data_IF_696769201982
#
_entry.id   IF_696769201982
#
_cell.length_a   1.000
_cell.length_b   1.000
_cell.length_c   1.000
_cell.angle_alpha   90.00
_cell.angle_beta   90.00
_cell.angle_gamma   90.00
#
_symmetry.space_group_name_H-M   'P 1'
#
loop_
_entity.id
_entity.type
_entity.pdbx_description
1 polymer ?
#
# COMPACT_ATOMS: atom_id res chain seq x y z
N UNK A 1 0.98 -48.98 -28.36
CA UNK A 1 0.25 -49.11 -26.95
C UNK A 1 1.05 -48.65 -25.31
N UNK A 2 2.45 -48.99 -25.56
CA UNK A 2 3.28 -48.31 -24.04
C UNK A 2 3.29 -46.85 -24.49
N UNK A 3 3.67 -46.60 -25.73
CA UNK A 3 3.72 -44.95 -25.27
C UNK A 3 2.56 -44.16 -25.68
N UNK A 4 1.52 -44.20 -26.10
CA UNK A 4 0.52 -43.66 -26.15
C UNK A 4 -0.04 -43.52 -24.62
N UNK A 5 -0.18 -44.61 -24.00
CA UNK A 5 -0.19 -44.60 -22.60
C UNK A 5 0.59 -44.13 -21.73
N UNK A 6 2.03 -43.84 -21.45
CA UNK A 6 2.56 -42.69 -20.99
C UNK A 6 2.24 -41.03 -21.12
N UNK A 7 2.01 -40.80 -22.69
CA UNK A 7 1.85 -39.54 -23.43
C UNK A 7 0.52 -39.35 -22.88
N UNK A 8 -0.61 -39.97 -22.72
CA UNK A 8 -1.97 -40.21 -21.82
C UNK A 8 -1.80 -39.96 -20.57
N UNK A 9 -1.21 -40.60 -19.47
CA UNK A 9 -0.63 -40.58 -18.17
C UNK A 9 -0.06 -39.06 -17.55
N UNK A 10 0.79 -38.56 -18.29
CA UNK A 10 1.63 -37.11 -18.22
C UNK A 10 0.62 -36.23 -18.77
N UNK A 11 -0.65 -36.34 -20.02
CA UNK A 11 -1.43 -35.09 -19.88
C UNK A 11 -2.36 -34.92 -19.18
N UNK A 12 -2.80 -36.18 -18.91
CA UNK A 12 -3.92 -36.28 -17.40
C UNK A 12 -3.00 -35.52 -15.84
N UNK A 13 -1.74 -35.96 -15.62
CA UNK A 13 -0.85 -35.14 -14.35
C UNK A 13 -0.95 -34.09 -14.86
N UNK A 14 -0.28 -33.50 -15.89
CA UNK A 14 -0.30 -32.05 -16.31
C UNK A 14 -1.70 -31.44 -16.04
N UNK A 15 -3.05 -32.03 -16.82
CA UNK A 15 -4.36 -31.66 -16.09
C UNK A 15 -4.97 -31.40 -14.97
N UNK A 16 -4.18 -32.54 -14.21
CA UNK A 16 -5.02 -32.96 -12.42
C UNK A 16 -4.18 -31.46 -11.95
N UNK A 17 -2.17 -31.37 -11.87
CA UNK A 17 -1.64 -30.25 -11.50
C UNK A 17 -2.08 -28.80 -11.86
N UNK A 18 -2.83 -28.64 -13.28
CA UNK A 18 -3.10 -26.99 -13.79
C UNK A 18 -4.93 -26.80 -12.91
N UNK A 19 -5.52 -27.80 -12.56
CA UNK A 19 -6.58 -27.81 -11.75
C UNK A 19 -6.19 -27.53 -10.14
N UNK A 20 -5.53 -28.61 -9.69
CA UNK A 20 -5.45 -28.99 -8.62
C UNK A 20 -4.57 -27.24 -7.72
N UNK A 21 -3.58 -27.45 -8.21
CA UNK A 21 -2.62 -26.34 -7.93
C UNK A 21 -3.56 -24.96 -7.72
N UNK A 22 -4.05 -24.10 -8.78
CA UNK A 22 -4.89 -22.45 -8.26
C UNK A 22 -5.79 -23.11 -7.28
N UNK A 23 -6.55 -24.74 -6.89
CA UNK A 23 -7.75 -24.87 -6.00
C UNK A 23 -7.23 -24.64 -4.95
N UNK A 24 -5.72 -24.94 -4.58
CA UNK A 24 -5.00 -25.23 -3.41
C UNK A 24 -4.62 -23.86 -2.41
N UNK A 25 -3.93 -23.12 -3.58
CA UNK A 25 -3.24 -22.32 -3.53
C UNK A 25 -4.64 -21.17 -3.30
N UNK A 26 -5.21 -21.20 -3.22
CA UNK A 26 -6.14 -20.07 -3.77
C UNK A 26 -7.85 -20.71 -2.31
N UNK A 27 -7.34 -21.45 -2.12
CA UNK A 27 -9.17 -22.39 -1.25
C UNK A 27 -9.28 -21.03 0.27
N UNK A 28 -8.56 -20.32 0.43
CA UNK A 28 -8.31 -19.16 1.66
C UNK A 28 -9.34 -18.00 1.12
N UNK A 29 -8.66 -18.15 -0.22
CA UNK A 29 -9.47 -16.45 -0.83
C UNK A 29 -10.87 -15.88 -0.61
N UNK A 30 -11.67 -16.75 -0.25
CA UNK A 30 -12.85 -16.37 -0.08
C UNK A 30 -13.13 -15.72 1.04
N UNK A 31 -12.27 -16.17 2.69
CA UNK A 31 -12.17 -15.97 3.82
C UNK A 31 -11.77 -14.45 3.89
N UNK A 32 -10.35 -13.81 2.64
CA UNK A 32 -10.54 -12.48 2.70
C UNK A 32 -11.57 -11.45 2.27
N UNK A 33 -12.08 -12.30 1.29
CA UNK A 33 -13.34 -11.19 0.69
C UNK A 33 -15.00 -11.52 1.65
N UNK A 34 -15.43 -12.41 2.26
CA UNK A 34 -16.60 -12.73 2.98
C UNK A 34 -16.52 -13.11 4.51
N UNK A 35 -14.48 -13.62 5.04
CA UNK A 35 -14.80 -14.13 6.31
C UNK A 35 -14.13 -12.86 7.19
N UNK A 36 -13.64 -13.15 8.06
CA UNK A 36 -12.43 -12.64 9.04
C UNK A 36 -11.38 -13.32 9.60
N UNK A 37 -11.21 -14.82 9.74
CA UNK A 37 -10.58 -15.12 10.39
C UNK A 37 -9.00 -15.30 10.28
N UNK A 38 -8.81 -15.21 8.84
CA UNK A 38 -7.23 -14.85 8.13
C UNK A 38 -6.85 -13.44 8.56
N UNK A 39 -7.74 -12.02 8.13
CA UNK A 39 -7.95 -10.76 8.57
C UNK A 39 -7.06 -10.93 10.18
N UNK A 40 -8.02 -11.79 10.85
CA UNK A 40 -7.63 -11.14 12.35
C UNK A 40 -5.83 -12.11 12.58
N UNK A 41 -6.11 -12.82 11.94
CA UNK A 41 -4.36 -13.90 12.54
C UNK A 41 -3.66 -12.81 11.90
N UNK A 42 -3.74 -12.71 10.34
CA UNK A 42 -2.93 -11.91 9.91
C UNK A 42 -2.20 -10.58 11.01
N UNK A 43 -4.17 -10.10 11.04
CA UNK A 43 -3.76 -8.65 12.50
C UNK A 43 -3.10 -9.03 13.22
N UNK A 44 -2.84 -10.10 14.47
CA UNK A 44 -2.49 -10.78 15.16
C UNK A 44 -0.69 -10.84 15.40
N UNK A 45 -0.66 -11.04 14.00
CA UNK A 45 0.87 -11.36 13.41
C UNK A 45 1.47 -9.50 13.68
N UNK A 46 1.12 -8.87 13.06
CA UNK A 46 1.28 -7.14 13.21
C UNK A 46 1.22 -7.08 15.00
N UNK A 47 0.83 -7.88 15.28
CA UNK A 47 0.47 -7.27 17.20
C UNK A 47 1.30 -7.75 17.61
N UNK A 48 2.19 -8.80 17.46
CA UNK A 48 3.48 -10.22 18.06
C UNK A 48 5.15 -8.91 17.28
N UNK A 49 4.78 -8.31 16.18
CA UNK A 49 5.59 -7.90 15.45
C UNK A 49 5.64 -6.48 16.10
N UNK A 50 4.99 -5.66 16.78
CA UNK A 50 5.05 -4.59 17.19
C UNK A 50 5.51 -4.43 18.90
N UNK A 51 4.89 -5.59 19.23
CA UNK A 51 5.27 -6.20 20.56
C UNK A 51 6.54 -6.36 20.88
N UNK A 52 7.44 -6.96 19.89
CA UNK A 52 8.60 -7.56 20.11
C UNK A 52 9.61 -6.19 19.97
N UNK A 53 9.50 -5.27 19.42
CA UNK A 53 10.38 -4.06 19.35
C UNK A 53 11.51 -4.23 18.44
N UNK A 54 10.91 -5.24 17.10
CA UNK A 54 11.76 -6.00 16.09
C UNK A 54 11.93 -5.09 15.00
N UNK A 55 11.61 -4.02 15.18
CA UNK A 55 11.72 -2.85 13.88
C UNK A 55 13.56 -2.56 13.83
N UNK A 56 13.81 -2.50 14.92
CA UNK A 56 15.72 -2.66 15.32
C UNK A 56 16.30 -3.73 14.67
N UNK A 57 15.80 -4.81 14.69
CA UNK A 57 16.26 -6.48 13.52
C UNK A 57 15.16 -6.07 12.36
N UNK A 58 14.48 -5.49 12.00
CA UNK A 58 14.05 -5.88 10.71
C UNK A 58 14.90 -4.97 9.47
N UNK A 59 15.28 -3.93 9.87
CA UNK A 59 16.26 -3.01 8.76
C UNK A 59 17.61 -3.67 8.62
N UNK A 60 17.48 -4.19 7.81
CA UNK A 60 19.07 -5.24 7.26
C UNK A 60 20.47 -3.86 7.23
N UNK A 61 20.99 -4.24 8.39
CA UNK A 61 22.70 -3.06 9.03
C UNK A 61 22.98 -2.92 7.75
N UNK A 62 22.96 -1.54 7.39
CA UNK A 62 23.97 -0.88 5.55
C UNK A 62 23.18 -0.55 4.39
N UNK A 63 22.44 -1.50 5.01
CA UNK A 63 20.81 -1.23 3.54
C UNK A 63 20.14 0.24 3.16
N UNK A 64 21.13 1.14 2.06
CA UNK A 64 20.42 2.62 1.90
C UNK A 64 18.98 2.62 2.28
N UNK A 65 18.08 1.40 1.84
CA UNK A 65 16.60 1.69 2.14
C UNK A 65 16.17 1.28 3.41
N UNK A 66 16.66 1.29 4.11
CA UNK A 66 16.65 0.57 5.31
C UNK A 66 16.05 1.61 6.89
N UNK A 67 15.82 2.72 6.43
CA UNK A 67 15.17 3.42 7.27
C UNK A 67 13.72 4.02 6.50
N UNK A 68 13.42 3.87 5.60
CA UNK A 68 12.42 4.05 4.67
C UNK A 68 11.85 2.59 4.95
N UNK A 69 12.11 1.59 4.87
CA UNK A 69 11.34 0.01 5.06
C UNK A 69 11.32 -0.06 6.30
N UNK A 70 11.88 0.58 7.77
CA UNK A 70 11.27 0.53 8.83
C UNK A 70 9.91 1.57 9.32
N UNK A 71 10.38 2.48 8.54
CA UNK A 71 8.83 3.73 8.36
C UNK A 71 7.68 3.21 7.96
N UNK A 72 7.92 2.49 6.86
CA UNK A 72 6.78 1.94 5.83
C UNK A 72 5.92 0.70 6.92
N UNK A 73 6.99 -0.28 7.25
CA UNK A 73 6.47 -1.01 7.98
C UNK A 73 5.61 -0.84 9.10
N UNK A 74 5.86 0.19 10.06
CA UNK A 74 5.21 0.84 10.96
C UNK A 74 3.64 0.96 10.16
N UNK A 75 4.06 1.78 9.47
CA UNK A 75 2.71 2.92 9.03
C UNK A 75 2.04 1.59 8.23
N UNK A 76 2.52 0.30 7.54
CA UNK A 76 0.92 -0.42 7.18
C UNK A 76 0.62 -1.11 8.35
N UNK A 77 1.57 -1.48 9.07
CA UNK A 77 0.66 -1.91 10.37
C UNK A 77 0.02 -0.96 10.67
N UNK A 78 -0.40 -0.11 11.13
CA UNK A 78 -0.97 1.22 11.30
C UNK A 78 -2.40 0.98 10.69
N UNK A 79 -2.27 1.37 9.09
CA UNK A 79 -3.12 1.14 8.05
C UNK A 79 -4.24 0.08 8.42
N UNK A 80 -3.22 -1.36 8.25
CA UNK A 80 -3.84 -2.52 8.43
C UNK A 80 -4.85 -2.55 9.27
N UNK A 81 -4.41 -2.36 10.28
CA UNK A 81 -4.77 -2.56 11.84
C UNK A 81 -6.01 -1.73 12.23
N UNK A 82 -6.03 -0.67 11.46
CA UNK A 82 -6.81 0.55 11.63
C UNK A 82 -8.14 0.07 11.08
N UNK A 83 -8.09 -0.10 9.33
CA UNK A 83 -8.81 -1.06 8.33
C UNK A 83 -9.44 -2.19 9.18
N UNK A 84 -8.75 -3.22 9.94
CA UNK A 84 -8.94 -4.28 10.63
C UNK A 84 -10.08 -3.79 11.61
N UNK A 85 -10.21 -2.67 12.45
CA UNK A 85 -11.13 -2.21 13.35
C UNK A 85 -12.26 -1.61 13.14
N UNK A 86 -12.19 -0.99 11.99
CA UNK A 86 -13.17 -0.31 11.44
C UNK A 86 -14.08 -1.01 10.49
N UNK A 87 -13.90 -2.39 9.98
CA UNK A 87 -14.57 -3.66 9.53
C UNK A 87 -14.82 -4.02 10.28
N UNK A 88 -14.55 -4.31 12.01
CA UNK A 88 -14.45 -5.33 13.02
C UNK A 88 -14.64 -4.78 14.06
N UNK A 89 -15.23 -3.48 14.08
CA UNK A 89 -15.45 -2.91 15.76
C UNK A 89 -15.60 -4.04 17.22
N UNK A 90 -15.58 -5.42 16.79
CA UNK A 90 -15.59 -6.18 17.78
C UNK A 90 -13.86 -6.57 18.05
N UNK A 91 -12.87 -6.23 17.36
CA UNK A 91 -11.75 -6.27 17.64
C UNK A 91 -10.67 -5.08 18.19
N UNK A 92 -11.88 -4.04 18.43
CA UNK A 92 -11.41 -2.58 18.68
C UNK A 92 -10.19 -2.97 20.17
N UNK A 93 -10.97 -3.18 21.05
CA UNK A 93 -9.84 -3.46 22.39
C UNK A 93 -8.50 -4.21 22.21
N UNK A 94 -8.53 -4.99 21.33
CA UNK A 94 -7.20 -6.25 20.94
C UNK A 94 -6.35 -5.25 19.80
N UNK A 95 -7.07 -4.24 19.06
CA UNK A 95 -6.02 -4.17 17.91
C UNK A 95 -5.80 -2.53 18.68
N UNK A 96 -6.62 -1.95 19.02
CA UNK A 96 -6.52 -0.24 18.78
C UNK A 96 -4.98 0.03 19.64
N UNK A 97 -4.99 -0.58 20.71
CA UNK A 97 -3.32 -0.39 21.34
C UNK A 97 -2.48 -0.58 20.46
N UNK A 98 -2.29 -1.40 19.23
CA UNK A 98 -1.30 -1.85 18.96
C UNK A 98 -0.74 -0.88 17.25
N UNK A 99 -2.43 -0.90 17.15
CA UNK A 99 -2.23 0.15 15.86
C UNK A 99 -1.77 1.82 16.26
N UNK A 100 -2.05 2.07 17.63
CA UNK A 100 -1.35 3.62 17.99
C UNK A 100 -0.04 3.67 18.27
N UNK A 101 0.37 2.32 18.70
CA UNK A 101 2.00 2.02 19.06
C UNK A 101 2.53 2.41 17.35
N UNK A 102 2.19 1.76 16.21
CA UNK A 102 2.95 1.59 15.21
C UNK A 102 2.49 2.66 14.50
N UNK A 103 1.52 3.71 14.44
CA UNK A 103 1.69 5.13 14.09
C UNK A 103 2.18 6.14 14.80
N UNK A 104 2.75 6.21 16.23
CA UNK A 104 3.26 6.64 16.68
C UNK A 104 5.24 6.55 16.38
N UNK A 105 5.31 5.08 16.34
CA UNK A 105 6.81 4.70 16.12
C UNK A 105 7.03 5.51 14.38
N UNK A 106 6.19 5.20 13.63
CA UNK A 106 6.25 5.78 12.05
C UNK A 106 6.41 7.24 12.28
N UNK A 107 5.86 7.70 13.61
CA UNK A 107 6.37 9.27 13.64
C UNK A 107 7.44 9.63 14.05
N UNK A 108 8.13 8.82 14.55
CA UNK A 108 9.69 9.03 15.28
C UNK A 108 10.35 10.04 14.99
N UNK A 109 11.76 10.50 15.16
CA UNK A 109 12.59 11.35 14.12
C UNK A 109 13.28 10.81 13.63
N UNK A 110 13.74 9.39 13.99
CA UNK A 110 14.77 8.27 13.79
C UNK A 110 13.85 7.47 12.69
N UNK A 111 12.60 6.82 12.06
CA UNK A 111 12.02 6.57 11.12
C UNK A 111 11.74 7.83 10.09
N UNK A 112 11.92 8.92 10.37
CA UNK A 112 12.03 9.92 9.23
C UNK A 112 13.84 10.29 8.83
N UNK A 113 14.80 9.56 9.57
CA UNK A 113 16.05 10.37 9.26
C UNK A 113 16.50 10.07 7.56
N UNK A 114 16.14 9.20 7.55
CA UNK A 114 15.76 8.84 5.74
C UNK A 114 15.65 10.26 4.56
N UNK A 115 14.47 10.82 5.01
CA UNK A 115 14.14 11.98 4.91
C UNK A 115 14.58 13.54 4.62
N UNK A 116 14.98 13.27 6.37
CA UNK A 116 15.68 14.19 6.65
C UNK A 116 17.62 14.17 6.24
N UNK A 117 17.45 13.39 5.91
CA UNK A 117 19.44 13.50 5.22
C UNK A 117 19.40 13.98 3.64
N UNK A 118 18.12 13.45 3.24
CA UNK A 118 17.47 13.63 1.35
C UNK A 118 17.70 15.37 1.61
N UNK A 119 16.68 15.53 2.75
CA UNK A 119 16.67 17.54 2.79
C UNK A 119 17.90 18.14 3.48
N UNK A 120 19.21 17.41 3.36
CA UNK A 120 20.56 18.61 3.78
C UNK A 120 20.09 18.29 5.55
N UNK A 121 19.62 17.64 6.38
CA UNK A 121 19.61 17.80 8.01
C UNK A 121 17.74 18.49 8.27
N UNK A 122 17.04 18.79 7.32
CA UNK A 122 16.19 19.27 7.39
C UNK A 122 14.99 18.49 7.41
N UNK A 123 14.32 18.18 9.05
CA UNK A 123 13.22 17.96 9.44
C UNK A 123 11.85 18.48 9.24
N UNK A 124 11.05 17.79 8.31
CA UNK A 124 9.79 18.23 8.15
C UNK A 124 9.29 18.77 8.67
N UNK A 125 9.22 18.41 9.99
CA UNK A 125 8.24 18.89 11.24
C UNK A 125 9.02 19.64 12.66
N UNK A 126 10.33 19.40 12.09
CA UNK A 126 10.53 20.50 13.35
C UNK A 126 10.43 22.09 13.05
N UNK A 127 9.66 22.40 12.22
CA UNK A 127 9.52 23.95 12.10
C UNK A 127 8.00 24.14 11.77
N UNK A 128 7.06 23.09 12.87
CA UNK A 128 5.96 23.25 12.38
C UNK A 128 5.07 22.74 11.42
N UNK A 129 5.53 22.19 10.80
CA UNK A 129 5.05 20.83 9.40
C UNK A 129 5.87 22.43 8.07
N UNK A 130 6.03 23.54 8.21
CA UNK A 130 6.46 24.32 7.46
C UNK A 130 6.70 24.09 5.78
N UNK A 131 7.09 23.00 5.45
CA UNK A 131 7.73 22.32 4.26
C UNK A 131 6.76 21.33 3.65
N UNK A 132 6.37 20.29 4.67
CA UNK A 132 5.80 19.45 3.83
C UNK A 132 6.00 18.54 2.72
N UNK A 133 7.20 17.72 3.26
CA UNK A 133 7.78 16.87 2.03
C UNK A 133 7.14 15.83 1.79
N UNK A 134 6.39 15.00 0.63
CA UNK A 134 5.61 14.22 0.48
C UNK A 134 5.69 12.69 0.81
N UNK A 135 7.33 12.25 1.58
CA UNK A 135 7.49 11.73 2.39
C UNK A 135 6.65 11.34 3.86
N UNK A 136 6.11 12.61 4.12
CA UNK A 136 5.70 12.84 5.68
C UNK A 136 3.90 12.19 5.09
N UNK A 137 3.83 11.95 4.05
CA UNK A 137 2.32 11.56 3.97
C UNK A 137 2.42 9.84 4.31
N UNK A 138 3.19 9.13 4.23
CA UNK A 138 3.02 8.64 4.79
C UNK A 138 2.64 7.61 6.19
N UNK A 139 3.72 8.73 7.25
CA UNK A 139 3.43 8.23 8.59
C UNK A 139 1.74 9.50 8.68
N UNK A 140 1.98 10.35 8.17
CA UNK A 140 0.57 11.82 8.35
C UNK A 140 -0.60 10.79 8.17
N UNK A 141 -1.14 9.65 7.42
CA UNK A 141 -1.94 8.66 7.07
C UNK A 141 -1.95 7.90 8.27
N UNK A 142 -0.94 6.94 8.67
CA UNK A 142 -0.95 6.49 9.94
C UNK A 142 -1.72 6.88 10.85
N UNK A 143 -0.96 8.23 11.54
CA UNK A 143 -1.69 9.04 12.26
C UNK A 143 -3.38 9.67 12.32
N UNK A 144 -3.79 9.62 10.62
CA UNK A 144 -4.78 10.32 10.75
C UNK A 144 -5.70 9.01 11.09
N UNK A 145 -5.48 7.65 10.05
CA UNK A 145 -6.76 6.61 11.01
C UNK A 145 -6.48 6.16 12.26
N UNK A 146 -5.11 5.91 12.92
CA UNK A 146 -5.19 5.99 14.47
C UNK A 146 -6.52 7.29 15.20
N UNK A 147 -6.39 8.49 14.65
CA UNK A 147 -6.50 9.78 15.56
C UNK A 147 -7.99 9.28 14.81
N UNK A 148 -8.54 8.88 13.81
CA UNK A 148 -9.86 8.65 13.56
C UNK A 148 -10.86 6.79 14.37
N UNK A 149 -9.85 6.22 14.73
CA UNK A 149 -10.37 4.66 15.00
C UNK A 149 -10.08 5.41 16.64
N UNK A 150 -9.27 6.47 17.32
CA UNK A 150 -9.26 6.82 18.99
C UNK A 150 -8.85 7.95 19.24
N UNK A 151 -9.98 9.02 18.38
CA UNK A 151 -10.02 10.32 18.46
C UNK A 151 -9.45 11.00 19.97
N UNK A 152 -10.00 10.26 21.48
CA UNK A 152 -9.71 10.60 22.68
C UNK A 152 -8.17 10.21 22.96
N UNK A 153 -7.43 8.83 22.74
CA UNK A 153 -6.27 8.38 22.64
C UNK A 153 -4.37 8.58 22.39
N UNK A 154 -5.23 9.99 21.45
CA UNK A 154 -3.77 10.32 20.82
C UNK A 154 -3.17 11.38 21.76
N UNK A 155 -1.82 11.52 21.78
CA UNK A 155 -0.63 12.67 22.23
C UNK A 155 -1.44 13.43 21.59
N UNK A 156 -1.76 14.83 22.26
CA UNK A 156 -1.52 16.18 22.02
C UNK A 156 -0.56 16.75 21.74
N UNK A 157 0.23 16.31 21.67
CA UNK A 157 1.79 17.15 20.76
C UNK A 157 1.86 16.52 19.20
N UNK A 158 1.41 15.36 19.29
CA UNK A 158 1.66 14.57 17.93
C UNK A 158 0.08 14.97 17.32
N UNK A 159 -0.79 14.88 17.82
CA UNK A 159 -2.05 15.62 17.06
C UNK A 159 -1.89 17.29 16.32
N UNK A 160 -1.29 18.13 17.45
CA UNK A 160 -1.05 19.28 16.86
C UNK A 160 0.09 19.29 15.92
N UNK A 161 0.85 18.48 15.86
CA UNK A 161 2.02 18.64 14.60
C UNK A 161 1.13 18.18 13.36
N UNK A 162 0.61 17.06 13.82
CA UNK A 162 0.05 16.42 12.62
C UNK A 162 -1.31 17.24 11.92
N UNK A 163 -1.94 18.39 12.61
CA UNK A 163 -2.43 19.09 12.04
C UNK A 163 -1.86 20.50 11.38
N UNK A 164 -0.66 20.95 11.95
CA UNK A 164 0.31 21.36 11.16
C UNK A 164 0.78 21.45 9.71
N UNK A 165 1.39 19.87 9.75
CA UNK A 165 1.31 19.16 9.13
C UNK A 165 0.86 18.95 7.66
N UNK A 166 -0.34 19.24 7.97
CA UNK A 166 -2.30 19.03 7.09
C UNK A 166 -2.12 19.91 6.72
N UNK A 167 -2.00 21.50 6.84
CA UNK A 167 -2.33 22.39 6.73
C UNK A 167 -1.02 22.78 5.58
N UNK A 168 0.19 22.40 5.97
CA UNK A 168 1.57 22.54 5.04
C UNK A 168 0.91 21.84 3.61
N UNK A 169 0.65 20.53 3.67
CA UNK A 169 0.25 19.76 2.88
C UNK A 169 -0.96 20.29 2.07
N UNK A 170 -1.86 20.95 2.62
CA UNK A 170 -2.93 21.74 2.08
C UNK A 170 -2.61 22.90 1.22
N UNK A 171 -1.79 23.73 1.76
CA UNK A 171 -1.01 25.06 1.20
C UNK A 171 -0.29 24.68 0.24
N UNK A 172 0.37 24.16 0.22
CA UNK A 172 1.94 23.07 -0.98
C UNK A 172 0.77 22.98 -2.23
N UNK A 173 -0.22 21.54 -2.13
CA UNK A 173 -0.86 21.39 -3.07
C UNK A 173 -1.18 22.43 -3.85
N UNK A 174 -2.49 23.13 -3.07
CA UNK A 174 -3.13 23.96 -3.66
C UNK A 174 -2.49 25.52 -4.43
N UNK A 175 -1.25 25.12 -3.82
CA UNK A 175 -0.27 26.29 -4.87
C UNK A 175 0.41 25.67 -5.96
N UNK A 176 0.44 24.15 -6.25
CA UNK A 176 0.94 23.49 -7.17
C UNK A 176 -0.31 23.51 -8.38
N UNK A 177 -0.12 23.52 -9.69
CA UNK A 177 -0.89 23.76 -10.45
C UNK A 177 -1.04 21.77 -10.89
N UNK A 178 0.18 21.19 -10.84
CA UNK A 178 0.00 19.70 -11.01
C UNK A 178 -0.67 19.15 -9.85
N UNK A 179 -0.60 19.66 -8.56
CA UNK A 179 -1.17 19.12 -7.72
C UNK A 179 0.11 17.95 -7.11
N UNK A 180 1.42 18.29 -7.83
CA UNK A 180 2.86 17.44 -7.18
C UNK A 180 3.59 18.69 -6.11
N UNK A 181 4.11 17.80 -5.39
CA UNK A 181 5.01 18.36 -3.87
C UNK A 181 5.87 17.35 -3.86
N UNK A 182 7.13 17.98 -3.50
CA UNK A 182 8.64 17.25 -3.59
C UNK A 182 8.28 16.13 -2.29
N UNK A 183 8.99 14.94 -2.72
CA UNK A 183 9.13 13.77 -1.90
C UNK A 183 10.93 13.95 -1.17
N UNK A 184 11.73 13.96 -2.27
CA UNK A 184 13.23 14.85 -2.62
C UNK A 184 13.33 15.70 -3.20
N UNK A 185 14.40 16.46 -2.77
CA UNK A 185 14.78 17.81 -3.47
C UNK A 185 15.20 17.46 -5.34
N UNK A 186 13.97 18.50 -5.83
CA UNK A 186 14.04 18.34 -7.30
C UNK A 186 13.16 16.93 -8.22
N UNK A 187 12.53 16.09 -6.98
CA UNK A 187 11.90 15.04 -7.42
C UNK A 187 10.40 14.97 -6.84
N UNK A 188 9.58 14.64 -7.32
CA UNK A 188 7.89 14.38 -6.73
C UNK A 188 7.60 12.87 -7.52
N UNK A 189 7.53 12.40 -6.64
CA UNK A 189 6.72 10.56 -6.83
C UNK A 189 5.21 10.39 -6.88
N UNK A 190 4.38 10.64 -7.65
CA UNK A 190 2.77 10.78 -7.43
C UNK A 190 2.58 10.03 -6.20
N UNK A 191 2.52 8.51 -6.56
CA UNK A 191 2.54 7.95 -5.26
C UNK A 191 2.51 8.01 -3.43
N UNK A 192 3.57 8.96 -3.52
CA UNK A 192 4.08 9.25 -2.60
C UNK A 192 2.70 10.71 -2.27
N UNK A 193 2.82 11.76 -3.27
CA UNK A 193 1.72 12.30 -3.20
C UNK A 193 0.10 11.53 -3.39
N UNK A 194 -0.23 10.75 -3.76
CA UNK A 194 -1.30 10.01 -2.92
C UNK A 194 -1.60 9.94 -2.09
N UNK A 195 -0.14 9.50 -0.68
CA UNK A 195 -0.29 9.34 0.37
C UNK A 195 -0.59 10.18 1.12
N UNK A 196 -0.70 11.20 0.43
CA UNK A 196 -0.55 13.11 1.05
C UNK A 196 -1.85 13.05 1.45
N UNK A 197 -2.52 12.84 0.16
CA UNK A 197 -3.77 13.28 -0.34
C UNK A 197 -4.77 12.65 0.62
N UNK A 198 -4.38 10.91 0.83
CA UNK A 198 -5.18 10.07 1.35
C UNK A 198 -4.83 10.24 3.07
N UNK A 199 -3.62 11.60 3.77
CA UNK A 199 -3.98 11.92 4.69
C UNK A 199 -4.46 12.99 5.45
N UNK A 200 -4.49 13.97 4.34
CA UNK A 200 -5.37 15.01 4.30
C UNK A 200 -7.01 14.49 4.62
N UNK A 201 -7.52 13.65 3.99
CA UNK A 201 -8.92 12.59 3.50
C UNK A 201 -9.54 12.26 5.17
N UNK A 202 -8.34 11.39 5.67
CA UNK A 202 -8.05 10.83 6.73
C UNK A 202 -8.32 11.54 7.91
N UNK A 203 -7.22 12.96 8.14
CA UNK A 203 -7.88 13.65 8.88
C UNK A 203 -8.98 14.54 9.05
N UNK A 204 -9.56 15.20 7.56
CA UNK A 204 -10.82 15.54 8.05
C UNK A 204 -11.93 14.67 8.07
N UNK A 205 -11.79 13.08 7.85
CA UNK A 205 -12.96 12.69 8.90
C UNK A 205 -12.49 12.18 9.99
N UNK A 206 -11.10 12.43 10.34
CA UNK A 206 -11.04 12.27 12.10
C UNK A 206 -11.59 13.38 12.80
N UNK A 207 -11.25 15.03 12.57
CA UNK A 207 -11.25 16.00 12.98
C UNK A 207 -12.61 17.00 12.97
N UNK A 208 -13.65 16.30 11.33
CA UNK A 208 -14.57 17.15 10.80
C UNK A 208 -14.31 18.50 10.04
N UNK A 209 -12.36 18.46 9.78
CA UNK A 209 -12.30 19.61 8.77
C UNK A 209 -12.66 19.21 7.40
N UNK A 210 -13.11 20.48 6.33
CA UNK A 210 -12.87 20.36 5.18
C UNK A 210 -12.09 20.17 4.61
N UNK A 211 -11.85 19.31 4.00
CA UNK A 211 -10.77 19.13 2.46
C UNK A 211 -11.09 19.56 1.39
N UNK A 212 -12.52 19.64 1.19
CA UNK A 212 -12.98 18.92 -0.40
C UNK A 212 -11.99 19.92 -1.31
N UNK A 213 -11.90 20.68 -1.30
CA UNK A 213 -11.10 22.03 -2.57
C UNK A 213 -10.36 21.44 -2.52
N UNK A 214 -8.98 21.06 -1.79
CA UNK A 214 -7.85 20.41 -1.81
C UNK A 214 -7.80 19.47 -2.91
N UNK A 215 -8.71 18.24 -2.02
CA UNK A 215 -9.02 17.06 -2.41
C UNK A 215 -9.41 16.86 -4.42
N UNK A 216 -10.07 17.59 -4.41
CA UNK A 216 -10.94 17.84 -5.58
C UNK A 216 -9.82 18.42 -6.74
N UNK A 217 -8.75 19.29 -6.42
CA UNK A 217 -7.75 19.46 -7.05
C UNK A 217 -6.96 18.75 -6.95
N UNK A 218 -6.24 17.71 -6.02
CA UNK A 218 -5.28 16.69 -6.43
C UNK A 218 -5.78 15.62 -7.30
N UNK A 219 -7.54 14.96 -7.19
CA UNK A 219 -8.00 14.00 -7.95
C UNK A 219 -7.76 14.72 -9.63
N UNK A 220 -8.46 15.97 -9.59
CA UNK A 220 -8.58 16.38 -11.38
C UNK A 220 -6.87 16.73 -11.91
N UNK A 221 -6.00 16.96 -11.06
CA UNK A 221 -4.99 17.68 -11.70
C UNK A 221 -4.01 15.51 -11.61
N UNK A 222 -4.28 14.44 -10.62
CA UNK A 222 -3.57 13.34 -11.07
C UNK A 222 -4.16 12.93 -12.70
N UNK A 223 -5.77 12.84 -13.04
CA UNK A 223 -6.16 12.74 -14.32
C UNK A 223 -5.94 13.08 -15.47
N UNK A 224 -5.20 14.57 -15.16
CA UNK A 224 -4.98 15.47 -16.17
C UNK A 224 -3.05 15.34 -16.78
N UNK A 225 -2.23 15.12 -15.59
CA UNK A 225 -0.90 15.14 -15.67
C UNK A 225 -0.15 13.98 -15.30
N UNK A 226 -0.88 12.86 -13.89
CA UNK A 226 0.10 12.02 -13.37
C UNK A 226 -0.04 11.03 -14.01
N UNK A 227 -1.57 10.77 -14.63
CA UNK A 227 -1.49 9.46 -15.70
C UNK A 227 -1.02 9.43 -16.51
N UNK A 228 -0.48 8.44 -17.03
CA UNK A 228 -0.15 8.31 -18.36
C UNK A 228 -1.20 7.79 -19.44
N UNK A 229 -1.62 8.26 -20.75
CA UNK A 229 -2.89 8.05 -21.13
C UNK A 229 -3.18 6.71 -22.05
N UNK A 230 -1.54 6.16 -22.33
CA UNK A 230 -1.65 5.28 -23.29
C UNK A 230 -1.91 3.62 -22.27
N UNK A 231 -1.16 3.71 -21.05
CA UNK A 231 -1.92 2.72 -20.52
C UNK A 231 -2.39 2.89 -18.82
N UNK A 232 -2.64 4.34 -18.93
CA UNK A 232 -3.74 4.67 -17.72
C UNK A 232 -2.84 4.42 -16.38
N UNK A 233 -1.64 3.78 -16.48
CA UNK A 233 -0.71 3.84 -15.26
C UNK A 233 -0.35 5.40 -14.68
N UNK A 234 -0.07 5.24 -13.12
CA UNK A 234 0.89 6.25 -12.80
C UNK A 234 2.42 6.60 -13.14
N UNK A 235 2.80 7.88 -13.27
CA UNK A 235 4.71 7.56 -13.59
C UNK A 235 5.52 8.19 -12.59
N UNK A 236 5.91 7.09 -12.31
CA UNK A 236 6.62 6.38 -11.26
C UNK A 236 7.53 7.84 -10.66
N UNK A 237 8.03 8.59 -11.26
CA UNK A 237 8.92 9.89 -10.89
C UNK A 237 8.58 11.08 -12.13
N UNK A 238 8.15 12.20 -11.24
CA UNK A 238 7.95 13.35 -11.82
C UNK A 238 8.69 14.81 -11.39
N UNK A 239 8.47 15.58 -12.84
CA UNK A 239 9.06 17.17 -11.90
C UNK A 239 7.84 17.89 -11.37
N UNK A 240 7.96 18.79 -10.45
CA UNK A 240 6.54 19.31 -9.81
C UNK A 240 6.30 20.02 -10.74
N UNK A 241 6.73 20.45 -11.71
CA UNK A 241 6.20 21.31 -13.19
C UNK A 241 5.27 20.43 -13.86
N UNK A 242 5.14 18.88 -13.40
CA UNK A 242 4.08 17.83 -14.36
C UNK A 242 5.09 17.05 -15.36
N UNK A 243 6.24 17.04 -15.74
CA UNK A 243 7.20 16.54 -16.46
C UNK A 243 7.73 15.50 -16.10
N UNK A 244 7.34 14.51 -17.04
CA UNK A 244 7.77 12.49 -16.35
C UNK A 244 9.15 12.36 -16.54
N UNK A 245 9.72 11.94 -15.32
CA UNK A 245 11.37 11.74 -15.78
C UNK A 245 11.60 10.17 -14.78
N UNK A 246 10.78 9.49 -15.19
CA UNK A 246 10.14 7.86 -15.31
C UNK A 246 9.22 7.15 -15.75
N UNK A 247 9.01 6.07 -16.74
CA UNK A 247 8.27 5.07 -16.99
C UNK A 247 6.55 5.32 -16.09
N UNK A 248 5.75 5.20 -16.67
CA UNK A 248 4.52 4.77 -15.64
C UNK A 248 4.66 3.12 -15.32
N UNK A 249 4.54 2.84 -13.87
CA UNK A 249 4.54 1.93 -13.50
C UNK A 249 3.32 1.05 -12.65
N UNK A 250 2.93 -0.52 -12.89
CA UNK A 250 1.78 -1.12 -12.42
C UNK A 250 1.81 -1.14 -10.90
N UNK A 251 3.36 -1.04 -9.97
CA UNK A 251 3.59 -0.80 -8.93
C UNK A 251 3.38 0.50 -7.81
N UNK A 252 3.46 1.74 -8.79
CA UNK A 252 3.42 3.31 -8.21
C UNK A 252 1.63 2.98 -8.80
N UNK A 253 1.02 2.61 -9.51
CA UNK A 253 -0.36 2.38 -9.68
C UNK A 253 -1.54 1.79 -8.89
N UNK A 254 -0.75 0.59 -8.70
CA UNK A 254 -1.46 -0.22 -7.78
C UNK A 254 -1.53 0.24 -6.33
N UNK A 255 -0.75 0.98 -5.84
CA UNK A 255 -0.22 1.49 -4.25
C UNK A 255 -0.93 3.16 -4.79
N UNK A 256 -0.99 4.23 -5.45
CA UNK A 256 -1.68 5.03 -5.96
C UNK A 256 -3.45 4.87 -5.89
N UNK A 257 -4.05 3.92 -5.95
CA UNK A 257 -5.09 3.33 -6.22
C UNK A 257 -5.73 2.73 -5.13
N UNK A 258 -4.50 2.27 -4.14
CA UNK A 258 -5.25 2.36 -2.84
C UNK A 258 -4.92 3.48 -1.95
N UNK A 259 -4.00 4.63 -2.35
CA UNK A 259 -4.40 5.65 -1.17
C UNK A 259 -5.50 6.50 -2.35
N UNK A 260 -5.79 6.63 -3.44
CA UNK A 260 -6.59 7.46 -4.19
C UNK A 260 -8.19 6.78 -3.00
N UNK A 261 -8.12 5.22 -2.98
CA UNK A 261 -9.54 5.06 -2.29
C UNK A 261 -10.01 5.72 -1.20
N UNK A 262 -9.00 6.31 -0.28
CA UNK A 262 -9.65 7.27 1.03
C UNK A 262 -10.15 8.73 0.14
N UNK A 263 -9.71 8.90 -0.67
CA UNK A 263 -10.35 10.27 -1.25
C UNK A 263 -11.18 10.88 -2.09
N UNK A 264 -10.87 9.99 -3.68
CA UNK A 264 -11.53 9.98 -4.61
C UNK A 264 -12.42 8.53 -5.27
N UNK A 265 -13.30 8.17 -4.80
CA UNK A 265 -13.40 6.56 -5.04
C UNK A 265 -13.74 6.06 -6.73
N UNK A 266 -13.84 7.36 -7.65
CA UNK A 266 -13.94 6.83 -8.97
C UNK A 266 -12.77 7.55 -9.54
N UNK A 267 -11.62 8.40 -9.08
CA UNK A 267 -10.13 7.90 -9.71
C UNK A 267 -9.45 6.78 -9.03
N UNK A 268 -9.82 6.10 -7.72
CA UNK A 268 -9.26 4.55 -7.06
C UNK A 268 -10.50 3.48 -8.40
N UNK A 269 -11.14 3.91 -8.98
CA UNK A 269 -11.82 2.74 -9.95
C UNK A 269 -11.15 3.06 -11.45
N UNK A 270 -10.87 4.10 -11.83
CA UNK A 270 -9.93 4.35 -12.85
C UNK A 270 -8.60 3.74 -13.33
N UNK A 271 -7.90 3.99 -11.67
CA UNK A 271 -6.39 3.16 -11.60
C UNK A 271 -6.80 1.42 -11.45
N UNK A 272 -7.79 1.12 -10.99
CA UNK A 272 -7.74 0.22 -10.42
C UNK A 272 -8.33 -0.80 -11.84
N UNK A 273 -9.47 -0.50 -12.94
CA UNK A 273 -9.56 -0.37 -14.56
C UNK A 273 -7.89 -0.92 -15.17
N UNK A 274 -7.34 0.13 -14.81
CA UNK A 274 -5.85 -0.20 -15.54
C UNK A 274 -5.34 -1.27 -15.05
N UNK A 275 -5.46 -1.14 -13.96
CA UNK A 275 -4.63 -2.66 -13.30
C UNK A 275 -4.86 -4.09 -13.69
N UNK A 276 -6.63 -3.96 -13.91
CA UNK A 276 -7.28 -4.81 -14.48
C UNK A 276 -7.17 -5.06 -15.89
N UNK A 277 -6.60 -4.30 -16.72
CA UNK A 277 -6.69 -3.96 -18.29
C UNK A 277 -5.26 -4.89 -18.15
N UNK A 278 -3.88 -4.93 -17.35
CA UNK A 278 -2.96 -5.32 -17.67
C UNK A 278 -2.72 -6.69 -16.26
N UNK A 279 -3.47 -6.94 -15.91
CA UNK A 279 -3.83 -8.68 -15.60
C UNK A 279 -3.08 -9.96 -16.36
N UNK A 280 -1.84 -10.45 -16.54
CA UNK A 280 -1.67 -11.38 -17.06
C UNK A 280 -2.13 -12.57 -16.10
N UNK A 281 -2.81 -13.25 -17.03
CA UNK A 281 -3.22 -15.00 -15.77
C UNK A 281 -2.65 -16.31 -16.90
N UNK A 282 -2.15 -17.00 -16.02
CA UNK A 282 -1.73 -18.42 -16.20
C UNK A 282 -2.14 -19.58 -15.46
N UNK A 283 -2.56 -20.44 -16.02
CA UNK A 283 -2.95 -21.56 -15.56
C UNK A 283 -3.71 -21.27 -13.78
N UNK A 284 -4.71 -19.98 -13.93
CA UNK A 284 -5.32 -20.45 -12.62
C UNK A 284 -4.81 -19.35 -11.52
N UNK A 285 -3.42 -18.62 -12.02
CA UNK A 285 -3.08 -17.76 -11.34
C UNK A 285 -3.01 -16.01 -11.95
N UNK A 286 -2.72 -15.10 -11.37
CA UNK A 286 -2.53 -14.04 -11.70
C UNK A 286 -1.49 -12.85 -11.24
N UNK A 287 -1.03 -12.53 -12.14
CA UNK A 287 0.00 -11.32 -11.93
C UNK A 287 -0.20 -9.88 -12.64
N UNK A 288 0.30 -8.94 -11.91
CA UNK A 288 0.12 -7.03 -12.39
C UNK A 288 1.34 -6.99 -13.14
N UNK A 289 1.08 -6.55 -14.44
CA UNK A 289 2.16 -5.83 -15.30
C UNK A 289 2.89 -5.14 -14.63
N UNK A 290 4.54 -4.49 -14.68
CA UNK A 290 4.92 -3.52 -14.09
C UNK A 290 5.36 -2.68 -15.28
N UNK A 291 5.60 -2.58 -16.35
CA UNK A 291 5.29 -2.20 -17.22
C UNK A 291 4.21 -2.25 -18.61
N UNK A 292 3.68 -1.60 -19.48
CA UNK A 292 2.56 -2.06 -20.70
C UNK A 292 3.79 -2.47 -21.58
N UNK A 293 4.31 -2.02 -21.90
CA UNK A 293 4.84 -2.85 -23.62
C UNK A 293 6.63 -3.17 -22.91
N UNK A 294 6.86 -2.07 -22.32
CA UNK A 294 8.35 -1.86 -22.31
C UNK A 294 9.11 -3.15 -21.80
N UNK A 295 10.01 -3.48 -22.21
CA UNK A 295 11.07 -4.20 -21.47
C UNK A 295 11.96 -3.23 -20.05
N UNK A 296 11.44 -3.33 -19.11
CA UNK A 296 11.77 -2.91 -17.87
C UNK A 296 12.84 -3.65 -17.11
N UNK A 297 13.81 -3.17 -16.29
CA UNK A 297 14.65 -4.04 -15.17
C UNK A 297 13.53 -3.52 -13.83
N UNK A 298 13.71 -4.98 -13.22
CA UNK A 298 12.81 -4.07 -11.58
C UNK A 298 13.84 -3.55 -10.38
N UNK A 299 13.53 -3.01 -9.82
CA UNK A 299 14.52 -2.35 -8.62
C UNK A 299 13.79 -2.39 -7.61
N UNK A 300 14.14 -1.56 -6.67
CA UNK A 300 14.03 -1.81 -5.17
C UNK A 300 12.52 -1.85 -4.75
N UNK A 301 11.42 -0.74 -5.44
CA UNK A 301 10.25 -0.37 -5.38
C UNK A 301 9.11 -1.62 -6.25
N UNK A 302 9.57 -1.70 -7.30
CA UNK A 302 8.89 -2.82 -8.13
C UNK A 302 9.38 -4.42 -7.76
N UNK A 303 10.96 -4.54 -6.94
CA UNK A 303 11.45 -6.00 -6.55
C UNK A 303 11.41 -6.65 -7.73
N UNK A 304 11.80 -7.89 -8.25
CA UNK A 304 11.89 -8.84 -9.22
C UNK A 304 11.11 -8.58 -10.22
N UNK A 305 10.94 -8.25 -11.77
CA UNK A 305 9.90 -8.56 -12.76
C UNK A 305 10.17 -9.71 -13.26
N UNK A 306 9.36 -10.38 -13.78
CA UNK A 306 9.86 -11.84 -14.20
C UNK A 306 8.51 -11.57 -15.55
N UNK A 307 8.95 -11.76 -16.36
CA UNK A 307 8.27 -11.96 -18.00
C UNK A 307 7.07 -11.12 -17.80
N UNK A 308 7.62 -9.49 -17.32
CA UNK A 308 6.55 -8.27 -17.61
C UNK A 308 5.97 -8.09 -16.29
N UNK A 309 5.77 -9.38 -15.21
CA UNK A 309 4.96 -8.82 -13.96
C UNK A 309 5.68 -8.62 -12.93
N UNK A 310 5.40 -7.95 -11.67
CA UNK A 310 6.52 -7.58 -10.68
C UNK A 310 5.76 -8.30 -9.40
N UNK A 311 6.15 -8.41 -8.02
CA UNK A 311 5.87 -8.59 -7.04
C UNK A 311 4.96 -7.50 -6.13
N UNK A 312 5.47 -6.31 -6.28
CA UNK A 312 4.92 -5.22 -5.98
C UNK A 312 3.68 -4.84 -7.07
N UNK A 313 3.77 -4.67 -8.24
CA UNK A 313 2.81 -4.35 -8.81
C UNK A 313 1.32 -5.35 -8.60
N UNK A 314 1.19 -6.80 -8.29
CA UNK A 314 0.79 -7.93 -8.23
C UNK A 314 0.08 -8.00 -6.59
N UNK A 315 0.81 -7.06 -5.62
CA UNK A 315 0.42 -7.41 -4.12
C UNK A 315 -0.12 -5.84 -3.82
N UNK A 316 0.22 -4.92 -4.53
CA UNK A 316 -0.21 -3.70 -4.30
C UNK A 316 -1.95 -3.82 -5.00
N UNK A 317 -2.02 -4.56 -5.95
CA UNK A 317 -3.19 -4.62 -6.57
C UNK A 317 -4.54 -5.51 -6.14
N UNK A 318 -3.90 -6.63 -4.63
CA UNK A 318 -4.45 -6.78 -4.27
C UNK A 318 -5.95 -6.25 -3.10
N UNK A 319 -5.23 -4.83 -2.67
CA UNK A 319 -6.11 -3.38 -2.27
C UNK A 319 -7.42 -3.46 -3.13
N UNK A 320 -7.20 -2.95 -3.99
CA UNK A 320 -8.21 -2.20 -4.97
C UNK A 320 -9.50 -3.25 -5.87
N UNK A 321 -8.51 -4.50 -5.93
CA UNK A 321 -8.86 -5.34 -6.70
C UNK A 321 -10.15 -5.90 -5.30
N UNK A 322 -9.79 -6.30 -4.37
CA UNK A 322 -10.78 -6.45 -3.17
C UNK A 322 -11.79 -5.39 -2.98
N UNK A 323 -11.45 -3.99 -2.82
CA UNK A 323 -12.35 -3.07 -2.07
C UNK A 323 -13.42 -2.81 -3.67
N UNK A 324 -12.86 -3.17 -4.49
CA UNK A 324 -13.69 -2.56 -5.84
C UNK A 324 -14.65 -4.02 -6.09
N UNK A 325 -14.81 -4.91 -5.55
CA UNK A 325 -15.39 -6.47 -5.57
C UNK A 325 -14.99 -7.07 -7.21
N UNK A 326 -13.83 -6.87 -7.24
CA UNK A 326 -13.22 -7.96 -8.93
C UNK A 326 -12.70 -9.11 -8.28
N UNK A 327 -13.85 -10.27 -7.18
CA UNK A 327 -13.24 -11.13 -6.87
C UNK A 327 -12.52 -12.26 -7.53
N UNK A 328 -12.72 -12.29 -8.64
CA UNK A 328 -12.39 -13.01 -9.70
C UNK A 328 -11.06 -13.00 -9.88
N UNK A 329 -10.46 -11.71 -10.18
CA UNK A 329 -8.80 -10.91 -10.44
C UNK A 329 -8.19 -10.70 -9.06
N UNK A 330 -8.89 -10.75 -7.58
CA UNK A 330 -8.30 -10.32 -6.60
C UNK A 330 -8.26 -12.23 -6.14
N UNK A 331 -8.84 -13.42 -6.28
CA UNK A 331 -8.83 -14.77 -6.27
C UNK A 331 -7.23 -14.97 -7.18
N UNK A 332 -7.11 -14.71 -8.13
CA UNK A 332 -6.10 -14.95 -9.34
C UNK A 332 -4.60 -14.71 -8.27
N UNK A 333 -4.82 -13.24 -7.92
CA UNK A 333 -3.02 -12.22 -7.77
C UNK A 333 -2.91 -13.10 -6.22
N UNK A 334 -4.06 -13.57 -5.49
CA UNK A 334 -4.14 -13.62 -3.99
C UNK A 334 -3.40 -15.41 -4.51
N UNK A 335 -3.86 -16.22 -5.33
CA UNK A 335 -2.92 -17.31 -5.67
C UNK A 335 -1.43 -17.21 -5.82
N UNK A 336 -1.12 -16.31 -6.31
CA UNK A 336 0.36 -16.21 -6.63
C UNK A 336 1.02 -15.26 -5.38
N UNK A 337 0.20 -14.54 -4.84
CA UNK A 337 0.73 -14.24 -3.74
C UNK A 337 0.91 -15.15 -2.60
N UNK A 338 -0.18 -16.46 -2.47
CA UNK A 338 0.00 -17.33 -1.71
C UNK A 338 1.22 -18.47 -2.04
N UNK A 339 1.56 -18.79 -3.43
CA UNK A 339 2.38 -19.31 -3.88
C UNK A 339 3.73 -19.32 -3.46
N UNK A 340 4.03 -17.77 -3.56
CA UNK A 340 5.46 -17.15 -3.42
C UNK A 340 5.65 -16.82 -2.45
N UNK A 341 4.46 -16.11 -1.58
CA UNK A 341 4.09 -15.76 0.26
C UNK A 341 4.87 -16.88 0.96
N UNK A 342 4.47 -17.84 0.51
CA UNK A 342 4.11 -19.21 1.99
C UNK A 342 4.19 -18.72 3.02
N UNK A 343 2.72 -18.76 3.04
CA UNK A 343 1.68 -18.31 4.34
C UNK A 343 2.20 -19.94 5.47
N UNK A 344 2.42 -19.42 6.67
CA UNK A 344 2.54 -19.84 8.01
C UNK A 344 1.58 -19.48 8.57
N UNK A 345 0.65 -20.41 9.30
CA UNK A 345 0.30 -20.48 10.78
C UNK A 345 0.98 -20.71 12.01
N UNK A 346 0.96 -20.23 12.86
CA UNK A 346 1.71 -20.28 14.30
C UNK A 346 0.88 -19.93 15.05
N UNK A 347 -0.28 -21.14 15.91
CA UNK A 347 -0.63 -20.75 17.06
C UNK A 347 -2.00 -20.00 16.26
N UNK A 348 -2.19 -18.82 16.60
CA UNK A 348 -3.44 -18.20 16.20
C UNK A 348 -2.92 -16.81 15.41
N UNK A 349 -1.58 -16.86 14.88
CA UNK A 349 -1.19 -15.95 13.82
C UNK A 349 -0.95 -16.41 12.62
N UNK A 350 -0.86 -15.59 11.55
CA UNK A 350 -0.82 -16.08 10.11
C UNK A 350 0.30 -14.86 9.58
N UNK A 351 1.75 -15.68 8.87
CA UNK A 351 2.89 -14.41 8.24
C UNK A 351 2.66 -15.33 7.13
N UNK A 352 3.47 -14.71 6.29
CA UNK A 352 4.16 -14.58 4.92
C UNK A 352 5.48 -14.43 5.23
N UNK A 353 6.49 -15.73 4.76
CA UNK A 353 7.66 -15.88 5.23
C UNK A 353 8.68 -15.37 4.21
N UNK A 354 8.47 -15.03 2.67
CA UNK A 354 8.96 -14.52 2.00
C UNK A 354 9.28 -13.00 2.02
N UNK A 355 8.40 -11.98 2.46
CA UNK A 355 7.86 -10.84 2.37
C UNK A 355 9.30 -10.33 4.09
N UNK A 356 8.93 -11.38 4.26
CA UNK A 356 9.67 -10.56 5.86
C UNK A 356 8.67 -9.85 6.75
N UNK A 357 9.43 -8.55 7.92
CA UNK A 357 8.25 -7.97 8.15
C UNK A 357 7.27 -6.92 7.33
N UNK A 358 7.88 -6.03 6.66
CA UNK A 358 7.56 -4.51 5.54
C UNK A 358 6.82 -6.29 4.83
N UNK A 359 6.93 -7.31 4.26
CA UNK A 359 5.93 -7.78 3.23
C UNK A 359 4.65 -7.96 3.70
N UNK A 360 4.80 -9.03 5.06
CA UNK A 360 3.50 -8.85 6.05
C UNK A 360 2.55 -7.54 6.72
N UNK A 361 3.31 -6.49 6.94
CA UNK A 361 2.73 -5.01 6.60
C UNK A 361 2.11 -4.74 5.84
N UNK A 362 2.65 -4.67 4.76
CA UNK A 362 2.10 -4.56 3.39
C UNK A 362 0.64 -5.25 2.89
N UNK A 363 0.90 -6.70 3.42
CA UNK A 363 -0.13 -7.47 3.05
C UNK A 363 -1.34 -7.26 3.74
N UNK A 364 -1.23 -7.13 5.12
CA UNK A 364 -1.82 -6.82 6.22
C UNK A 364 -2.97 -5.79 5.52
N UNK A 365 -2.23 -4.13 5.13
CA UNK A 365 -2.42 -3.29 4.94
C UNK A 365 -3.63 -3.24 3.27
N UNK A 366 -3.22 -4.50 2.16
CA UNK A 366 -3.91 -4.70 0.77
C UNK A 366 -4.58 -5.38 1.04
N UNK A 367 -5.02 -6.25 2.30
CA UNK A 367 -5.76 -7.64 2.60
C UNK A 367 -7.00 -7.15 3.42
N UNK A 368 -6.38 -6.05 4.16
CA UNK A 368 -7.68 -5.41 5.02
C UNK A 368 -8.75 -4.19 4.48
N UNK A 369 -8.16 -3.90 3.22
CA UNK A 369 -9.01 -2.48 2.74
C UNK A 369 -10.20 -3.24 2.00
N UNK A 370 -11.30 -1.66 2.82
CA UNK A 370 -12.32 -2.46 2.24
C UNK A 370 -13.33 -1.16 1.63
N UNK A 371 -14.40 -1.28 1.50
CA UNK A 371 -15.21 0.11 0.91
C UNK A 371 -15.65 1.11 2.03
N UNK A 372 -15.49 0.47 3.67
CA UNK A 372 -15.47 1.03 4.61
C UNK A 372 -14.22 2.17 4.73
N UNK A 373 -12.98 2.14 4.16
CA UNK A 373 -12.01 3.07 4.35
C UNK A 373 -12.64 4.46 3.26
N UNK A 374 -12.75 4.20 2.13
CA UNK A 374 -13.74 5.09 1.20
C UNK A 374 -14.88 5.44 1.25
N UNK A 375 -15.63 5.71 2.65
CA UNK A 375 -16.65 6.38 2.50
C UNK A 375 -16.96 7.35 3.19
#
# INVERSE_FOLDING_TARGET
>A
MKLLGRISLTLLAVLVVRLAAPAWYGRDAADWLDGSARMHALAREAVRFEAEDSARRAAPSGNRFAGEWALVTHQMNALGLAQAVLAHPEWRAELTPTMRLAALRSWLPEMRDFGTRAWHGEDGLSHGGAHGHAYLGYPALAVGLARLVEPRGFPADVAAQHDALIAAFERRLLASPTALIETYPGEAYPTDVAAVAAAIAAHGRATGADHTRVLTHWAREVRRVQVDRASGFVHQRMSVEGTPRDVPRGSGTGLAAYYAGFVDRALAQELTAALLAHERTFAGFGAVAEFDLQQGHGDIDSGPVVLGVSVAATGFSLAPFRAFGHRGAFTRLYRTTTLFGLPREEGDTLCFRTGGPIGNALLLAMLTSGPEVAS
#
